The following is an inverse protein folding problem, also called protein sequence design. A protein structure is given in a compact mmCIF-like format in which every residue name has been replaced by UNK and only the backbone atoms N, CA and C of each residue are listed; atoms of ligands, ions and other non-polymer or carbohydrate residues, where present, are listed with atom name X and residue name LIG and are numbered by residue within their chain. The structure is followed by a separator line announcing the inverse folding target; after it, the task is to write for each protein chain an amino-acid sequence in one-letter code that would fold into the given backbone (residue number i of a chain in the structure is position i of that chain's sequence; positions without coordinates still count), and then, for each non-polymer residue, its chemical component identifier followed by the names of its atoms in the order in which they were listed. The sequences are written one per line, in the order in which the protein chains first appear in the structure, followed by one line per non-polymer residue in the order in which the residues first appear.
data_IF_093130485822
#
_entry.id   IF_093130485822
#
_cell.length_a   1.000
_cell.length_b   1.000
_cell.length_c   1.000
_cell.angle_alpha   90.00
_cell.angle_beta   90.00
_cell.angle_gamma   90.00
#
_symmetry.space_group_name_H-M   'P 1'
#
loop_
_entity.id
_entity.type
_entity.pdbx_description
1 polymer ?
#
# COMPACT_ATOMS: atom_id res chain seq x y z
N UNK A 1 -16.26 -10.42 -1.31
CA UNK A 1 -16.01 -9.90 -0.03
C UNK A 1 -14.12 -10.63 -0.42
N UNK A 2 -13.51 -9.26 -0.34
CA UNK A 2 -11.96 -9.32 -0.53
C UNK A 2 -11.48 -9.69 1.53
N UNK A 3 -10.30 -10.01 1.79
CA UNK A 3 -9.71 -10.30 2.90
C UNK A 3 -8.17 -9.38 2.83
N UNK A 4 -7.66 -8.86 3.61
CA UNK A 4 -6.65 -8.26 3.32
C UNK A 4 -5.82 -8.93 4.66
N UNK A 5 -4.37 -9.13 4.00
CA UNK A 5 -3.76 -9.70 5.24
C UNK A 5 -3.29 -8.15 6.24
N UNK A 6 -2.16 -8.21 6.92
CA UNK A 6 -1.61 -7.32 7.86
C UNK A 6 -1.09 -5.86 6.92
N UNK A 7 -0.41 -6.24 6.42
CA UNK A 7 0.33 -5.69 5.36
C UNK A 7 -0.76 -5.07 4.54
N UNK A 8 -1.60 -5.24 4.10
CA UNK A 8 -2.08 -4.73 2.86
C UNK A 8 -3.76 -4.39 3.39
N UNK A 9 -4.03 -4.90 4.57
CA UNK A 9 -4.92 -3.46 5.77
C UNK A 9 -3.79 -1.77 6.10
N UNK A 10 -2.81 -2.18 6.28
CA UNK A 10 -2.09 -0.99 6.57
C UNK A 10 -1.64 -0.18 4.73
N UNK A 11 -1.56 -0.80 4.11
CA UNK A 11 -1.60 0.26 2.48
C UNK A 11 -3.07 0.87 2.65
N UNK A 12 -4.21 -0.29 2.96
CA UNK A 12 -5.41 0.35 2.68
C UNK A 12 -5.47 1.25 3.65
N UNK A 13 -5.38 1.35 4.69
CA UNK A 13 -5.35 2.82 5.99
C UNK A 13 -4.24 3.94 5.46
N UNK A 14 -3.51 3.52 5.10
CA UNK A 14 -2.75 4.84 4.40
C UNK A 14 -3.08 5.22 3.02
N UNK A 15 -4.05 4.80 2.56
CA UNK A 15 -4.49 5.12 0.97
C UNK A 15 -5.90 6.09 1.61
N UNK A 16 -4.97 7.18 1.86
CA UNK A 16 -6.22 8.03 2.12
C UNK A 16 -6.49 9.28 1.53
N UNK A 17 -5.21 9.72 0.43
CA UNK A 17 -5.15 10.63 -0.51
C UNK A 17 -4.33 11.67 0.08
N UNK A 18 -3.68 11.66 1.34
CA UNK A 18 -2.38 12.69 1.89
C UNK A 18 -0.94 11.86 1.44
N UNK A 19 -1.53 10.43 1.35
CA UNK A 19 0.32 9.85 1.68
C UNK A 19 0.11 9.26 0.27
N UNK A 20 1.52 9.35 -0.61
CA UNK A 20 2.17 9.21 -1.84
C UNK A 20 2.65 7.27 -1.30
N UNK A 21 2.71 6.73 -2.07
CA UNK A 21 3.10 5.52 -2.42
C UNK A 21 4.74 5.56 -1.63
N UNK A 22 5.24 6.25 -1.84
CA UNK A 22 6.91 6.48 -1.29
C UNK A 22 6.58 6.79 0.33
N UNK A 23 5.61 7.02 0.60
CA UNK A 23 5.63 7.71 2.16
C UNK A 23 4.64 6.41 2.92
N UNK A 24 3.75 5.63 1.90
CA UNK A 24 3.12 4.53 2.52
C UNK A 24 4.44 3.83 2.48
N UNK A 25 4.88 3.04 1.77
CA UNK A 25 6.59 2.38 1.97
C UNK A 25 7.12 2.48 2.97
N UNK A 26 7.65 3.47 3.20
CA UNK A 26 8.34 4.17 4.30
C UNK A 26 8.04 3.49 5.45
N UNK A 27 6.47 4.28 5.37
CA UNK A 27 5.78 3.24 6.93
C UNK A 27 5.41 2.45 6.94
N UNK A 28 5.40 1.63 6.32
CA UNK A 28 5.86 -0.09 6.00
C UNK A 28 7.32 -0.59 6.47
N UNK A 29 8.22 -0.06 6.03
CA UNK A 29 9.14 -0.37 6.29
C UNK A 29 9.70 -0.05 7.83
N UNK A 30 9.32 0.70 8.32
CA UNK A 30 9.20 1.29 9.67
C UNK A 30 9.10 0.21 11.00
N UNK A 31 8.06 -0.39 10.10
CA UNK A 31 7.48 -1.49 11.09
C UNK A 31 7.82 -3.18 10.90
N UNK A 32 8.53 -3.10 9.84
CA UNK A 32 8.80 -4.54 9.55
C UNK A 32 10.71 -5.30 9.27
N UNK A 33 10.48 -3.83 9.30
CA UNK A 33 12.26 -4.18 9.22
C UNK A 33 12.91 -4.77 8.07
N UNK A 34 12.21 -4.19 7.34
CA UNK A 34 12.41 -4.64 5.58
C UNK A 34 13.32 -3.63 4.55
N UNK A 35 13.22 -4.11 3.67
CA UNK A 35 14.05 -2.45 2.62
C UNK A 35 13.16 -1.97 1.73
N UNK A 36 12.81 -0.73 1.61
CA UNK A 36 12.28 0.16 1.22
C UNK A 36 12.05 -0.25 -0.52
N UNK A 37 12.66 -0.39 -1.20
CA UNK A 37 12.70 -1.47 -2.34
C UNK A 37 12.00 -1.85 -2.50
N UNK A 38 11.75 -3.25 -1.33
CA UNK A 38 10.94 -4.45 -1.60
C UNK A 38 9.46 -4.32 -1.31
N UNK A 39 9.46 -3.20 -0.29
CA UNK A 39 8.29 -2.75 0.50
C UNK A 39 7.24 -2.01 -1.06
N UNK A 40 8.22 -0.86 -1.74
CA UNK A 40 7.71 -0.16 -2.88
C UNK A 40 6.92 -1.18 -3.70
N UNK A 41 7.70 -2.73 -3.97
CA UNK A 41 6.73 -3.17 -4.89
C UNK A 41 5.42 -3.98 -4.51
N UNK A 42 5.40 -4.27 -3.01
CA UNK A 42 4.26 -4.62 -2.43
C UNK A 42 3.33 -4.27 -2.78
N UNK A 43 3.55 -2.33 -2.11
CA UNK A 43 2.38 -1.30 -2.34
C UNK A 43 1.88 -0.69 -3.89
N UNK A 44 2.77 -0.98 -4.62
CA UNK A 44 2.41 -0.65 -5.53
C UNK A 44 1.78 -1.61 -6.30
N UNK A 45 1.90 -3.32 -6.07
CA UNK A 45 1.18 -4.35 -6.25
C UNK A 45 -0.30 -4.46 -6.07
N UNK A 46 -0.20 -4.20 -4.43
CA UNK A 46 -1.76 -4.37 -3.44
C UNK A 46 -2.35 -2.72 -3.76
N UNK A 47 -1.86 -1.43 -4.37
CA UNK A 47 -2.78 -0.32 -4.82
C UNK A 47 -3.38 -0.54 -6.04
N UNK A 48 -3.06 -1.19 -6.86
CA UNK A 48 -3.62 -1.95 -8.02
C UNK A 48 -4.64 -2.80 -8.13
N UNK A 49 -4.22 -3.29 -7.21
CA UNK A 49 -4.84 -4.99 -7.29
C UNK A 49 -6.47 -3.88 -6.68
N UNK A 50 -6.29 -3.04 -5.28
CA UNK A 50 -7.00 -2.24 -4.97
C UNK A 50 -8.31 -1.27 -5.82
N UNK A 51 -7.43 -0.67 -6.88
CA UNK A 51 -7.82 -0.18 -8.19
C UNK A 51 -8.48 -0.35 -8.78
N UNK A 52 -8.13 -1.68 -9.39
CA UNK A 52 -9.08 -2.77 -10.55
C UNK A 52 -10.14 -3.42 -9.99
N UNK A 53 -10.26 -3.55 -8.94
CA UNK A 53 -11.52 -3.89 -7.74
C UNK A 53 -12.37 -2.39 -7.50
N UNK A 54 -12.14 -1.21 -7.85
CA UNK A 54 -12.32 0.08 -7.95
C UNK A 54 -12.50 0.19 -6.13
N UNK A 55 -12.29 0.19 -5.53
CA UNK A 55 -12.55 0.67 -4.16
C UNK A 55 -11.04 2.07 -3.70
N UNK A 56 -9.90 1.92 -4.44
CA UNK A 56 -9.20 2.91 -4.28
C UNK A 56 -9.43 3.64 -6.02
N UNK A 57 -8.95 4.77 -5.88
CA UNK A 57 -8.42 6.01 -7.33
C UNK A 57 -6.98 6.29 -6.88
N UNK A 58 -6.18 6.17 -7.98
CA UNK A 58 -4.82 6.49 -8.05
C UNK A 58 -4.60 6.96 -9.09
N UNK A 59 -3.53 8.34 -9.09
CA UNK A 59 -3.54 8.75 -10.35
C UNK A 59 -1.74 8.64 -10.07
N UNK A 60 -0.76 8.61 -11.37
CA UNK A 60 0.70 8.96 -11.27
C UNK A 60 1.07 10.62 -11.10
#
# INVERSE_FOLDING_TARGET
YHILNETAGKIWDLSDGEHSVEEIAEEICKEYDASVDAVKDDVLSTIEGLNKVGVITWSE
#
